data_IF_519023170432
#
_entry.id   IF_519023170432
#
_cell.length_a   1.000
_cell.length_b   1.000
_cell.length_c   1.000
_cell.angle_alpha   90.00
_cell.angle_beta   90.00
_cell.angle_gamma   90.00
#
_symmetry.space_group_name_H-M   'P 1'
#
loop_
_entity.id
_entity.type
_entity.pdbx_description
1 polymer ?
#
# COMPACT_ATOMS: atom_id res chain seq x y z
N UNK A 1 9.85 -23.30 -6.62
CA UNK A 1 10.20 -24.65 -5.83
C UNK A 1 10.20 -25.88 -6.51
N UNK A 2 8.80 -26.13 -6.71
CA UNK A 2 8.62 -27.36 -7.86
C UNK A 2 9.73 -27.46 -8.71
N UNK A 3 9.84 -26.58 -9.82
CA UNK A 3 10.44 -26.18 -10.82
C UNK A 3 11.96 -26.37 -10.37
N UNK A 4 12.51 -26.14 -9.54
CA UNK A 4 14.05 -25.78 -8.47
C UNK A 4 13.96 -27.18 -8.36
N UNK A 5 13.53 -28.03 -7.67
CA UNK A 5 13.56 -29.57 -7.16
C UNK A 5 13.53 -30.55 -8.41
N UNK A 6 12.51 -30.05 -9.69
CA UNK A 6 13.00 -30.89 -11.09
C UNK A 6 14.48 -30.68 -11.80
N UNK A 7 14.83 -29.63 -11.50
CA UNK A 7 16.42 -29.56 -12.14
C UNK A 7 17.39 -29.45 -11.15
N UNK A 8 17.53 -30.53 -9.86
CA UNK A 8 17.90 -30.79 -8.94
C UNK A 8 18.35 -32.50 -8.54
N UNK A 9 19.14 -32.67 -8.79
CA UNK A 9 19.35 -34.68 -8.47
C UNK A 9 19.58 -35.05 -7.07
N UNK A 10 18.92 -34.11 -5.94
CA UNK A 10 18.60 -34.32 -5.06
C UNK A 10 17.18 -35.20 -4.39
N UNK A 11 17.18 -36.64 -3.81
CA UNK A 11 15.68 -37.14 -3.83
C UNK A 11 14.84 -36.02 -2.87
N UNK A 12 13.59 -35.49 -3.40
CA UNK A 12 12.74 -34.75 -2.68
C UNK A 12 11.36 -35.48 -2.28
N UNK A 13 10.16 -34.73 -1.50
CA UNK A 13 9.33 -35.11 -1.33
C UNK A 13 8.45 -33.67 -0.67
N UNK A 14 6.89 -33.91 -1.48
CA UNK A 14 6.53 -32.71 -1.14
C UNK A 14 5.26 -33.07 -0.34
N UNK A 15 5.31 -32.05 0.77
CA UNK A 15 3.37 -32.51 1.82
C UNK A 15 2.93 -30.68 1.18
N UNK A 16 1.66 -30.82 0.45
CA UNK A 16 1.04 -29.97 0.56
C UNK A 16 -0.14 -29.36 1.62
N UNK A 17 0.05 -28.65 2.73
CA UNK A 17 -0.76 -28.11 4.23
C UNK A 17 -1.66 -28.08 3.37
N UNK A 18 -3.18 -28.17 4.36
CA UNK A 18 -4.31 -27.61 4.29
C UNK A 18 -5.02 -27.36 6.04
N UNK A 19 -6.19 -26.84 6.25
CA UNK A 19 -6.73 -26.73 7.80
C UNK A 19 -6.55 -28.03 8.55
N UNK A 20 -6.70 -29.13 7.97
CA UNK A 20 -7.48 -30.72 8.50
C UNK A 20 -5.89 -30.82 9.33
N UNK A 21 -5.07 -30.59 8.46
CA UNK A 21 -3.37 -30.42 9.04
C UNK A 21 -3.26 -29.68 10.56
N UNK A 22 -4.03 -29.56 11.01
CA UNK A 22 -4.13 -28.89 12.52
C UNK A 22 -4.58 -30.23 13.29
N UNK A 23 -3.86 -31.34 13.20
CA UNK A 23 -4.18 -32.39 14.03
C UNK A 23 -2.67 -33.18 13.76
N UNK A 24 -1.69 -32.85 15.04
CA UNK A 24 -0.27 -34.04 14.81
C UNK A 24 -0.31 -35.41 14.57
N UNK A 25 -1.52 -35.92 14.88
CA UNK A 25 -1.11 -36.94 13.91
C UNK A 25 -1.03 -37.25 12.82
N UNK A 26 -1.83 -36.50 12.24
CA UNK A 26 -2.23 -36.70 10.80
C UNK A 26 -1.00 -35.39 10.11
N UNK A 27 -0.69 -34.69 10.55
CA UNK A 27 0.49 -34.01 10.18
C UNK A 27 1.98 -34.85 10.61
N UNK A 28 2.00 -35.66 11.12
CA UNK A 28 3.40 -36.36 11.40
C UNK A 28 3.02 -37.74 10.69
N UNK A 29 2.28 -38.59 10.27
CA UNK A 29 1.50 -39.13 9.40
C UNK A 29 2.14 -38.83 7.90
N UNK A 30 1.93 -37.56 7.87
CA UNK A 30 1.68 -37.34 5.89
C UNK A 30 3.53 -36.59 5.91
N UNK A 31 4.21 -36.35 6.73
CA UNK A 31 5.23 -36.03 7.06
C UNK A 31 6.31 -37.21 6.79
N UNK A 32 5.98 -38.28 7.78
CA UNK A 32 6.24 -39.38 7.22
C UNK A 32 6.27 -40.58 6.46
N UNK A 33 4.59 -40.25 5.72
CA UNK A 33 4.51 -40.78 4.26
C UNK A 33 5.19 -40.17 3.08
N UNK A 34 5.56 -39.12 3.39
CA UNK A 34 6.34 -38.19 2.43
C UNK A 34 7.76 -39.12 2.14
N UNK A 35 8.32 -39.06 3.70
CA UNK A 35 10.00 -39.69 3.66
C UNK A 35 9.61 -41.22 3.42
N UNK A 36 8.52 -41.81 3.50
CA UNK A 36 8.16 -43.27 2.77
C UNK A 36 8.55 -43.52 1.61
N UNK A 37 8.40 -42.33 0.85
CA UNK A 37 8.12 -42.28 -0.36
C UNK A 37 9.54 -42.30 -1.27
N UNK A 38 10.52 -41.72 -0.60
CA UNK A 38 11.88 -41.85 -0.73
C UNK A 38 12.67 -42.77 -0.31
N UNK A 39 12.58 -43.23 1.29
CA UNK A 39 12.99 -44.05 1.49
C UNK A 39 12.07 -45.56 2.21
N UNK A 40 11.42 -46.35 1.66
CA UNK A 40 10.23 -47.45 2.24
C UNK A 40 11.22 -47.77 3.05
N UNK A 41 9.86 -47.67 4.47
CA UNK A 41 10.41 -48.58 5.49
C UNK A 41 10.78 -47.71 6.30
N UNK A 42 10.79 -46.81 6.24
CA UNK A 42 11.95 -45.45 7.37
C UNK A 42 10.80 -45.07 8.45
N UNK A 43 10.82 -45.08 9.54
CA UNK A 43 10.03 -44.09 10.78
C UNK A 43 9.32 -44.53 10.62
N UNK A 44 9.17 -46.16 10.91
CA UNK A 44 8.23 -46.97 11.22
C UNK A 44 8.02 -47.80 12.54
N UNK A 45 8.65 -47.21 13.80
CA UNK A 45 8.21 -47.34 15.12
C UNK A 45 7.66 -45.94 15.06
N UNK A 46 8.20 -44.47 15.09
CA UNK A 46 6.88 -43.39 14.58
C UNK A 46 6.04 -44.01 14.82
N UNK A 47 5.71 -43.88 13.10
CA UNK A 47 4.25 -44.34 12.51
C UNK A 47 3.77 -45.48 13.52
N UNK A 48 4.33 -46.57 14.31
CA UNK A 48 3.56 -46.99 15.52
C UNK A 48 3.22 -46.68 16.12
N UNK A 49 4.22 -46.13 16.93
CA UNK A 49 3.42 -44.76 17.88
C UNK A 49 1.82 -43.65 17.33
N UNK A 50 2.67 -43.50 16.21
CA UNK A 50 0.94 -42.74 15.45
C UNK A 50 -0.41 -43.79 15.52
N UNK A 51 0.01 -45.11 15.57
CA UNK A 51 -1.20 -45.79 15.71
C UNK A 51 -1.66 -46.29 16.88
N UNK A 52 -0.78 -45.91 17.96
CA UNK A 52 -1.23 -46.06 19.50
C UNK A 52 -2.93 -45.59 19.51
N UNK A 53 -3.55 -45.61 20.48
CA UNK A 53 -5.01 -45.65 20.90
C UNK A 53 -4.55 -43.63 21.32
N UNK A 54 -3.57 -43.55 22.47
CA UNK A 54 -3.18 -42.35 22.74
C UNK A 54 -1.83 -41.86 22.21
N UNK A 55 -1.55 -40.95 21.66
CA UNK A 55 -0.32 -40.22 21.20
C UNK A 55 0.17 -40.59 22.73
N UNK A 56 1.28 -40.81 22.40
CA UNK A 56 3.10 -40.62 23.36
C UNK A 56 3.26 -39.47 23.66
N UNK A 57 4.09 -38.73 24.49
CA UNK A 57 3.90 -37.06 24.90
C UNK A 57 5.11 -37.19 23.73
N UNK A 58 5.09 -35.69 23.55
CA UNK A 58 5.87 -34.96 22.72
C UNK A 58 7.53 -35.14 22.47
N UNK A 59 7.74 -35.37 23.44
CA UNK A 59 9.14 -35.54 23.92
C UNK A 59 10.17 -36.89 23.12
N UNK A 60 8.87 -38.15 23.40
CA UNK A 60 9.24 -39.28 23.13
C UNK A 60 9.00 -39.62 21.63
N UNK A 61 7.94 -38.75 21.23
CA UNK A 61 6.58 -38.67 19.54
C UNK A 61 8.79 -38.15 18.86
N UNK A 62 8.86 -36.84 19.28
CA UNK A 62 9.69 -36.65 18.89
C UNK A 62 11.45 -36.65 18.50
N UNK A 63 12.11 -37.57 19.39
CA UNK A 63 13.09 -38.17 19.83
C UNK A 63 12.92 -39.39 18.85
N UNK A 64 12.04 -39.98 18.52
CA UNK A 64 11.92 -41.53 17.84
C UNK A 64 11.93 -40.87 16.43
N UNK A 65 10.86 -39.57 16.10
CA UNK A 65 11.03 -39.26 14.75
C UNK A 65 12.48 -38.95 14.26
N UNK A 66 13.49 -37.86 15.36
CA UNK A 66 14.55 -37.51 14.81
C UNK A 66 15.72 -38.79 15.14
N UNK A 67 15.68 -39.65 15.80
CA UNK A 67 16.49 -41.05 15.77
C UNK A 67 16.00 -41.95 14.18
N UNK A 68 14.84 -41.89 13.87
CA UNK A 68 14.82 -42.41 12.92
C UNK A 68 15.41 -42.15 10.97
N UNK A 69 15.14 -40.28 11.12
CA UNK A 69 15.65 -39.54 10.23
C UNK A 69 17.07 -39.35 10.59
N UNK A 70 17.94 -39.48 11.38
CA UNK A 70 19.24 -39.69 11.88
C UNK A 70 20.24 -40.61 11.15
N UNK A 71 19.15 -41.89 11.11
CA UNK A 71 19.51 -43.14 10.65
C UNK A 71 19.72 -43.10 8.72
N UNK A 72 18.41 -42.09 8.34
CA UNK A 72 18.91 -42.18 7.03
C UNK A 72 20.47 -41.35 6.19
N UNK A 73 21.41 -41.81 5.62
CA UNK A 73 22.28 -41.31 5.16
C UNK A 73 22.43 -40.63 4.17
N UNK A 74 21.50 -40.77 3.40
CA UNK A 74 21.18 -40.20 1.43
C UNK A 74 20.56 -39.28 2.11
N UNK A 75 21.03 -37.92 1.55
CA UNK A 75 20.66 -36.56 1.79
C UNK A 75 19.17 -35.90 0.92
N UNK A 76 18.36 -35.67 1.25
CA UNK A 76 16.96 -35.38 0.51
C UNK A 76 16.46 -34.33 1.05
N UNK A 77 15.59 -33.65 0.43
CA UNK A 77 14.83 -32.69 0.20
C UNK A 77 13.01 -32.69 1.19
N UNK A 78 12.54 -32.18 2.13
CA UNK A 78 11.04 -32.67 2.37
C UNK A 78 10.16 -31.01 2.18
N UNK A 79 9.94 -31.09 1.36
CA UNK A 79 8.65 -29.67 1.35
C UNK A 79 7.61 -29.57 2.06
N UNK A 80 7.80 -28.34 2.73
CA UNK A 80 5.93 -28.51 3.59
C UNK A 80 5.65 -26.97 2.64
N UNK A 81 4.71 -27.52 2.11
CA UNK A 81 4.09 -26.13 1.54
C UNK A 81 2.62 -25.76 2.40
N UNK A 82 2.24 -24.50 1.98
CA UNK A 82 1.48 -23.77 2.82
C UNK A 82 1.23 -23.80 4.22
N UNK A 83 2.35 -23.86 4.69
CA UNK A 83 2.49 -24.16 6.22
C UNK A 83 2.03 -22.51 6.82
N UNK A 84 2.01 -21.94 6.27
CA UNK A 84 0.90 -20.77 7.17
C UNK A 84 -0.48 -20.69 7.31
N UNK A 85 -1.05 -21.93 6.88
CA UNK A 85 -2.22 -22.77 7.71
C UNK A 85 -2.25 -23.56 8.70
N UNK A 86 -0.61 -24.13 9.29
CA UNK A 86 -0.71 -24.78 10.29
C UNK A 86 -1.01 -23.63 11.88
N UNK A 87 -1.77 -23.83 12.60
CA UNK A 87 -1.85 -23.09 13.86
C UNK A 87 -1.58 -24.05 14.96
N UNK A 88 -1.61 -25.30 15.09
CA UNK A 88 -1.66 -26.23 15.99
C UNK A 88 -0.19 -26.05 16.73
N UNK A 89 -0.04 -25.57 17.93
CA UNK A 89 0.90 -25.68 19.26
C UNK A 89 1.90 -26.86 18.52
N UNK A 90 1.22 -28.55 19.21
CA UNK A 90 2.19 -29.30 18.87
C UNK A 90 2.85 -29.69 17.97
N UNK A 91 2.54 -29.64 16.76
CA UNK A 91 3.13 -29.42 15.36
C UNK A 91 4.05 -28.54 15.20
N UNK A 92 3.96 -27.22 15.54
CA UNK A 92 5.55 -26.32 15.63
C UNK A 92 6.55 -26.73 16.82
N UNK A 93 5.87 -27.24 17.86
CA UNK A 93 7.06 -27.97 18.77
C UNK A 93 7.68 -29.39 18.22
N UNK A 94 6.66 -30.08 17.32
CA UNK A 94 7.41 -31.02 16.83
C UNK A 94 8.84 -30.85 15.73
N UNK A 95 8.44 -29.62 14.95
CA UNK A 95 9.50 -29.32 13.87
C UNK A 95 10.06 -28.30 14.76
N UNK A 96 10.23 -27.49 15.89
CA UNK A 96 10.95 -26.64 16.59
C UNK A 96 12.00 -28.17 17.17
N UNK A 97 11.52 -29.39 17.57
CA UNK A 97 12.37 -29.50 18.27
C UNK A 97 13.16 -30.60 16.99
N UNK A 98 12.83 -30.90 15.81
CA UNK A 98 13.49 -31.52 14.79
C UNK A 98 14.60 -30.42 14.45
N UNK A 99 14.30 -28.79 14.26
CA UNK A 99 15.27 -28.12 13.96
C UNK A 99 16.01 -27.23 14.93
N UNK A 100 16.22 -28.04 16.10
CA UNK A 100 16.88 -28.16 17.15
C UNK A 100 18.21 -28.58 17.01
N UNK A 101 17.95 -29.91 16.70
CA UNK A 101 19.37 -31.31 16.59
C UNK A 101 18.97 -31.96 15.01
N UNK A 102 19.23 -31.01 13.82
CA UNK A 102 18.83 -31.18 12.30
C UNK A 102 19.51 -32.17 11.90
N UNK A 103 18.51 -33.24 11.25
CA UNK A 103 19.03 -34.30 11.09
C UNK A 103 20.31 -34.28 9.59
N UNK A 104 21.64 -34.14 8.91
CA UNK A 104 21.69 -34.21 8.53
C UNK A 104 21.96 -34.11 6.96
N UNK A 105 20.98 -34.80 6.80
CA UNK A 105 20.63 -35.53 5.23
C UNK A 105 19.39 -34.71 5.27
N UNK A 106 18.87 -34.69 6.38
CA UNK A 106 17.36 -33.50 6.08
C UNK A 106 17.84 -32.20 5.25
N UNK A 107 17.25 -31.61 4.45
CA UNK A 107 16.77 -30.56 4.22
C UNK A 107 15.57 -30.28 4.08
N UNK A 108 15.07 -29.66 4.67
CA UNK A 108 13.61 -28.87 5.03
C UNK A 108 13.53 -27.80 4.47
N UNK A 109 12.15 -27.78 3.61
CA UNK A 109 12.04 -26.51 2.47
C UNK A 109 10.19 -25.67 3.11
N UNK A 110 10.38 -25.24 4.13
CA UNK A 110 9.38 -24.56 4.65
C UNK A 110 8.84 -23.10 3.78
N UNK A 111 7.21 -23.40 2.92
CA UNK A 111 6.63 -22.41 1.99
C UNK A 111 5.52 -22.02 2.86
N UNK A 112 5.42 -20.63 3.14
CA UNK A 112 4.34 -20.13 3.48
C UNK A 112 3.92 -18.31 3.37
N UNK A 113 3.14 -18.09 3.54
CA UNK A 113 2.57 -16.36 3.52
C UNK A 113 2.97 -15.55 4.76
N UNK A 114 3.76 -16.24 5.84
CA UNK A 114 4.37 -15.68 6.95
C UNK A 114 5.19 -16.56 7.92
N UNK A 115 5.77 -15.87 8.91
CA UNK A 115 6.95 -16.23 9.46
C UNK A 115 6.58 -17.34 10.23
N UNK A 116 6.83 -18.73 10.34
CA UNK A 116 6.40 -20.08 11.48
C UNK A 116 7.16 -19.34 12.39
N UNK A 117 6.03 -19.97 13.27
CA UNK A 117 6.31 -19.84 15.06
C UNK A 117 7.62 -21.15 15.36
N UNK A 118 8.51 -20.66 14.49
CA UNK A 118 9.90 -21.43 14.51
C UNK A 118 10.78 -20.68 15.26
N UNK A 119 12.04 -21.24 16.02
CA UNK A 119 12.90 -20.59 16.00
C UNK A 119 14.04 -20.56 15.11
N UNK A 120 13.18 -19.63 14.37
CA UNK A 120 14.21 -18.69 13.05
C UNK A 120 15.22 -18.07 13.22
N UNK A 121 15.16 -17.19 14.60
CA UNK A 121 16.22 -16.05 15.30
C UNK A 121 17.42 -16.70 15.35
N UNK A 122 17.09 -17.94 16.06
CA UNK A 122 18.43 -18.81 16.11
C UNK A 122 19.28 -19.40 15.52
N UNK A 123 18.07 -19.58 14.51
CA UNK A 123 18.89 -20.84 13.18
C UNK A 123 19.69 -19.64 12.07
N UNK A 124 18.81 -18.49 12.07
CA UNK A 124 19.27 -16.92 11.52
C UNK A 124 20.80 -16.86 12.28
N UNK A 125 21.13 -16.54 13.21
CA UNK A 125 22.19 -16.72 13.81
C UNK A 125 23.11 -17.40 14.15
N UNK A 126 22.43 -18.91 14.05
CA UNK A 126 23.30 -19.73 13.61
C UNK A 126 24.40 -20.15 12.36
N UNK A 127 23.88 -19.61 11.23
CA UNK A 127 23.70 -19.22 10.14
C UNK A 127 23.31 -21.10 9.47
N UNK A 128 22.09 -21.80 9.71
CA UNK A 128 21.41 -22.74 9.68
C UNK A 128 20.52 -22.44 8.84
N UNK A 129 19.96 -21.41 8.18
CA UNK A 129 18.55 -20.90 7.50
C UNK A 129 19.06 -20.36 5.97
N UNK A 130 18.52 -20.81 4.94
CA UNK A 130 18.76 -19.54 4.04
C UNK A 130 17.27 -19.11 4.63
N UNK A 131 16.81 -17.67 3.96
CA UNK A 131 15.58 -16.63 3.66
C UNK A 131 15.40 -15.88 2.86
N UNK A 132 14.08 -16.97 1.80
CA UNK A 132 13.93 -15.93 0.58
C UNK A 132 13.00 -15.45 0.79
N UNK A 133 12.99 -13.95 0.14
CA UNK A 133 11.66 -13.18 1.29
C UNK A 133 11.10 -12.27 -0.20
N UNK A 134 10.43 -11.84 0.19
CA UNK A 134 9.13 -10.92 -1.48
C UNK A 134 10.45 -10.08 -2.71
N UNK A 135 11.54 -9.34 -1.71
CA UNK A 135 12.46 -8.94 -2.57
C UNK A 135 13.16 -9.82 -3.51
N UNK A 136 13.74 -10.85 -2.75
CA UNK A 136 13.97 -12.27 -3.80
C UNK A 136 13.18 -12.86 -4.71
N UNK A 137 12.23 -12.85 -4.48
CA UNK A 137 10.75 -13.27 -5.26
C UNK A 137 10.61 -12.91 -6.36
N UNK A 138 11.00 -11.38 -6.37
CA UNK A 138 10.47 -10.03 -7.19
C UNK A 138 11.71 -10.33 -8.25
N UNK A 139 10.55 -10.03 -9.66
CA UNK A 139 11.15 -10.74 -11.05
C UNK A 139 11.98 -9.09 -10.97
N UNK A 140 13.13 -8.90 -11.57
CA UNK A 140 14.13 -8.02 -12.28
C UNK A 140 13.64 -7.49 -13.60
N UNK A 141 14.54 -6.76 -14.52
CA UNK A 141 14.09 -6.43 -15.61
C UNK A 141 14.22 -7.30 -16.56
N UNK A 142 15.15 -8.07 -16.38
CA UNK A 142 16.00 -9.62 -17.33
C UNK A 142 15.22 -10.70 -17.06
N UNK A 143 14.67 -10.70 -15.65
CA UNK A 143 13.81 -12.35 -15.62
C UNK A 143 12.32 -12.12 -15.95
N UNK A 144 11.94 -10.59 -15.85
CA UNK A 144 10.58 -10.40 -16.55
C UNK A 144 10.38 -10.72 -17.81
N UNK A 145 11.85 -9.92 -18.88
CA UNK A 145 12.08 -10.11 -20.40
C UNK A 145 12.08 -11.61 -20.52
N UNK A 146 12.86 -12.33 -19.65
CA UNK A 146 12.83 -13.63 -19.86
C UNK A 146 11.56 -14.72 -19.76
N UNK A 147 10.70 -14.21 -18.73
CA UNK A 147 9.28 -14.69 -18.23
C UNK A 147 8.54 -14.57 -19.46
N UNK A 148 8.59 -13.16 -19.92
CA UNK A 148 7.51 -12.54 -20.99
C UNK A 148 7.74 -13.47 -22.49
N UNK A 149 9.08 -14.02 -22.87
CA UNK A 149 9.52 -13.87 -23.63
C UNK A 149 9.39 -15.68 -23.76
N UNK A 150 9.14 -16.32 -22.84
CA UNK A 150 8.78 -18.15 -22.50
C UNK A 150 7.38 -17.87 -22.45
N UNK A 151 7.00 -17.41 -21.89
CA UNK A 151 5.11 -17.07 -21.86
C UNK A 151 4.40 -16.65 -23.61
N UNK A 152 4.73 -15.63 -24.07
CA UNK A 152 4.29 -15.12 -24.97
C UNK A 152 5.03 -15.73 -26.08
N UNK A 153 6.10 -16.84 -26.24
CA UNK A 153 6.60 -17.13 -27.13
C UNK A 153 7.05 -16.11 -28.53
N UNK A 154 7.01 -14.86 -27.91
CA UNK A 154 7.63 -13.96 -28.94
C UNK A 154 8.75 -13.34 -27.94
N UNK A 155 9.74 -12.74 -28.95
CA UNK A 155 10.72 -11.89 -28.52
C UNK A 155 9.92 -10.06 -27.95
N UNK A 156 9.80 -9.79 -26.61
CA UNK A 156 9.39 -8.39 -26.05
C UNK A 156 10.67 -7.38 -25.96
N UNK A 157 10.07 -6.33 -26.56
CA UNK A 157 11.05 -5.17 -27.26
C UNK A 157 11.12 -4.63 -25.23
N UNK A 158 11.95 -4.16 -25.04
CA UNK A 158 12.29 -3.79 -23.64
C UNK A 158 11.55 -2.56 -23.47
N UNK A 159 10.70 -1.92 -24.32
CA UNK A 159 9.84 -0.74 -23.73
C UNK A 159 8.66 -1.26 -23.17
N UNK A 160 7.95 -2.22 -23.63
CA UNK A 160 7.28 -3.17 -22.87
C UNK A 160 7.54 -3.69 -21.59
N UNK A 161 8.77 -4.94 -21.69
CA UNK A 161 8.94 -5.11 -20.19
C UNK A 161 9.19 -4.35 -19.20
N UNK A 162 9.78 -2.85 -19.48
CA UNK A 162 9.70 -1.34 -18.37
C UNK A 162 8.28 -1.44 -17.80
N UNK A 163 6.91 -1.25 -18.95
CA UNK A 163 6.04 -0.88 -18.63
C UNK A 163 5.27 -2.09 -17.94
N UNK A 164 5.59 -3.34 -18.21
CA UNK A 164 4.90 -4.30 -17.19
C UNK A 164 5.57 -4.56 -16.07
N UNK A 165 7.15 -4.23 -16.20
CA UNK A 165 7.70 -4.18 -14.55
C UNK A 165 7.16 -2.87 -13.75
N UNK A 166 7.07 -2.26 -14.22
CA UNK A 166 6.37 -1.02 -13.39
C UNK A 166 4.83 -1.56 -13.08
N UNK A 167 4.12 -1.50 -13.91
CA UNK A 167 2.60 -1.84 -13.69
C UNK A 167 2.59 -3.36 -12.48
N UNK A 168 3.94 -4.34 -11.88
CA UNK A 168 3.67 -5.62 -11.42
C UNK A 168 4.90 -5.19 -10.65
N UNK A 169 5.18 -3.82 -10.38
CA UNK A 169 6.76 -4.52 -9.74
C UNK A 169 7.33 -5.12 -9.40
N UNK A 170 7.22 -6.25 -10.66
CA UNK A 170 8.18 -7.45 -10.53
C UNK A 170 7.24 -8.98 -9.90
N UNK A 171 5.72 -8.55 -9.62
CA UNK A 171 5.48 -9.43 -9.21
C UNK A 171 4.89 -10.46 -9.93
N UNK A 172 5.27 -11.92 -9.98
CA UNK A 172 5.40 -13.01 -10.81
C UNK A 172 3.78 -13.17 -11.48
N UNK A 173 3.16 -13.22 -9.80
CA UNK A 173 1.58 -13.96 -10.73
C UNK A 173 1.27 -12.85 -10.74
N UNK A 174 1.14 -11.11 -10.89
CA UNK A 174 0.76 -10.07 -12.08
C UNK A 174 1.10 -10.26 -12.97
N UNK A 175 2.47 -10.72 -13.59
CA UNK A 175 3.04 -10.75 -14.80
C UNK A 175 2.27 -12.01 -15.25
N UNK A 176 2.44 -13.12 -14.77
CA UNK A 176 1.09 -14.46 -15.04
C UNK A 176 0.13 -14.33 -15.93
N UNK A 177 -0.71 -13.06 -14.96
CA UNK A 177 -2.47 -12.83 -15.14
C UNK A 177 -2.42 -11.89 -15.86
N UNK A 178 -1.54 -10.61 -16.07
CA UNK A 178 -1.19 -9.96 -17.66
C UNK A 178 -1.17 -10.83 -18.59
N UNK A 179 0.00 -11.45 -18.97
CA UNK A 179 -0.01 -12.42 -20.12
C UNK A 179 -0.97 -13.01 -20.12
N UNK A 180 -1.68 -14.08 -19.36
CA UNK A 180 -3.38 -14.56 -19.85
C UNK A 180 -4.47 -13.51 -20.57
N UNK A 181 -4.42 -12.51 -19.97
CA UNK A 181 -5.22 -11.54 -20.21
C UNK A 181 -5.21 -10.81 -21.83
N UNK A 182 -3.43 -10.80 -21.95
CA UNK A 182 -3.11 -10.69 -23.56
C UNK A 182 -3.59 -12.28 -24.24
N UNK A 183 -2.97 -12.91 -24.06
CA UNK A 183 -3.45 -14.43 -24.92
C UNK A 183 -5.42 -14.42 -24.95
N UNK A 184 -6.04 -13.40 -24.08
CA UNK A 184 -7.61 -14.04 -24.36
C UNK A 184 -7.86 -12.96 -25.47
N UNK A 185 -7.21 -11.68 -25.34
CA UNK A 185 -7.65 -10.62 -26.44
C UNK A 185 -7.34 -10.88 -27.71
N UNK A 186 -6.12 -11.89 -27.82
CA UNK A 186 -5.60 -11.46 -29.12
C UNK A 186 -4.66 -10.79 -29.56
N UNK A 187 -4.22 -9.69 -28.31
CA UNK A 187 -3.34 -8.49 -29.02
C UNK A 187 -2.50 -8.72 -27.94
N UNK A 188 -0.96 -8.63 -28.45
CA UNK A 188 0.16 -8.36 -27.77
C UNK A 188 0.56 -7.48 -27.66
N UNK A 189 0.07 -6.63 -27.80
CA UNK A 189 0.92 -4.91 -28.03
C UNK A 189 0.05 -4.49 -26.83
N UNK A 190 1.33 -4.80 -25.39
CA UNK A 190 0.93 -3.99 -24.04
C UNK A 190 0.89 -2.44 -23.77
N UNK A 191 0.68 -1.48 -24.84
CA UNK A 191 0.81 -0.62 -24.89
C UNK A 191 -1.40 -0.30 -24.73
N UNK A 192 -1.60 -1.52 -25.24
CA UNK A 192 -2.99 -1.35 -25.16
C UNK A 192 -3.43 -2.47 -24.36
N UNK A 193 -3.16 -2.64 -23.33
CA UNK A 193 -3.20 -3.28 -21.97
C UNK A 193 -3.81 -1.47 -21.17
N UNK A 194 -5.13 -1.15 -21.50
CA UNK A 194 -5.30 -0.49 -20.87
C UNK A 194 -6.36 -0.77 -19.27
N UNK A 195 -6.35 0.11 -18.80
CA UNK A 195 -6.06 -0.08 -16.89
C UNK A 195 -7.88 -0.91 -16.68
N UNK A 196 -8.07 -0.64 -17.39
CA UNK A 196 -9.64 -0.94 -17.46
C UNK A 196 -9.93 -2.24 -17.33
N UNK A 197 -9.59 -3.22 -18.11
CA UNK A 197 -10.15 -4.59 -18.73
C UNK A 197 -9.50 -5.75 -17.88
N UNK A 198 -7.70 -5.12 -17.58
CA UNK A 198 -6.81 -5.86 -17.47
C UNK A 198 -7.02 -6.33 -15.71
N UNK A 199 -7.56 -5.82 -15.32
CA UNK A 199 -7.82 -5.65 -13.78
C UNK A 199 -9.01 -6.62 -13.51
N UNK A 200 -9.85 -7.41 -14.39
CA UNK A 200 -10.31 -8.01 -13.95
C UNK A 200 -10.07 -9.32 -13.32
N UNK A 201 -9.04 -10.05 -13.85
CA UNK A 201 -8.34 -11.41 -13.85
C UNK A 201 -7.78 -11.10 -12.83
N UNK A 202 -7.03 -10.43 -12.91
CA UNK A 202 -6.04 -10.12 -11.62
C UNK A 202 -6.94 -9.67 -10.35
N UNK A 203 -7.86 -8.94 -10.45
CA UNK A 203 -8.77 -8.85 -9.26
C UNK A 203 -9.51 -9.57 -9.26
N UNK A 204 -10.25 -10.54 -9.63
CA UNK A 204 -10.71 -11.28 -9.20
C UNK A 204 -10.13 -12.87 -8.56
N UNK A 205 -8.50 -12.77 -9.00
CA UNK A 205 -7.61 -13.65 -8.25
C UNK A 205 -7.27 -12.87 -7.10
N UNK A 206 -6.47 -11.81 -6.72
CA UNK A 206 -6.63 -11.17 -5.62
C UNK A 206 -8.00 -11.00 -4.56
N UNK A 207 -8.88 -10.90 -5.48
CA UNK A 207 -10.12 -10.79 -4.34
C UNK A 207 -10.22 -12.35 -3.74
N UNK A 208 -10.29 -13.29 -4.49
CA UNK A 208 -11.06 -14.61 -3.79
C UNK A 208 -9.23 -15.33 -2.92
N UNK A 209 -8.09 -14.19 -3.36
CA UNK A 209 -7.20 -15.20 -2.11
C UNK A 209 -6.67 -14.59 -0.84
N UNK A 210 -7.48 -13.02 -1.63
CA UNK A 210 -7.07 -11.96 -0.44
C UNK A 210 -8.30 -11.73 0.19
N UNK A 211 -9.22 -10.74 0.27
CA UNK A 211 -10.27 -10.82 1.08
C UNK A 211 -11.38 -11.22 0.93
N UNK A 212 -11.71 -12.44 0.49
CA UNK A 212 -12.69 -13.62 0.80
C UNK A 212 -12.97 -14.10 1.96
N UNK A 213 -11.06 -14.29 2.67
CA UNK A 213 -11.20 -15.13 3.50
C UNK A 213 -11.05 -14.11 5.22
N UNK A 214 -11.44 -12.52 4.69
CA UNK A 214 -11.37 -11.76 5.66
C UNK A 214 -12.43 -11.70 6.73
N UNK A 215 -12.39 -11.46 7.72
CA UNK A 215 -13.77 -10.65 8.28
C UNK A 215 -13.72 -9.62 8.01
N UNK A 216 -15.65 -9.06 7.89
CA UNK A 216 -16.62 -8.20 7.22
C UNK A 216 -15.28 -6.84 7.67
N UNK A 217 -15.19 -6.98 9.24
CA UNK A 217 -14.58 -5.11 9.81
C UNK A 217 -12.94 -5.27 8.84
N UNK A 218 -12.10 -6.46 8.43
CA UNK A 218 -11.44 -6.25 8.05
C UNK A 218 -10.76 -5.77 6.42
N UNK A 219 -12.12 -6.21 6.34
CA UNK A 219 -12.35 -5.75 4.67
C UNK A 219 -12.89 -3.92 4.51
N UNK A 220 -13.57 -3.39 5.27
CA UNK A 220 -13.67 -2.27 5.42
C UNK A 220 -13.08 -1.47 5.93
N UNK A 221 -11.87 -2.23 6.58
CA UNK A 221 -10.70 -1.15 7.18
C UNK A 221 -9.36 -0.87 5.96
N UNK A 222 -9.54 -2.29 5.51
CA UNK A 222 -8.78 -1.82 4.13
C UNK A 222 -9.47 -1.36 3.20
N UNK A 223 -10.38 -1.16 3.22
CA UNK A 223 -11.26 0.17 1.75
C UNK A 223 -10.89 1.40 2.40
N UNK A 224 -11.84 1.24 3.38
CA UNK A 224 -11.22 3.01 4.20
C UNK A 224 -10.34 3.34 3.96
N UNK A 225 -8.61 2.31 4.00
CA UNK A 225 -7.39 3.28 3.66
C UNK A 225 -7.03 2.68 2.56
N UNK A 226 -7.61 2.59 1.20
CA UNK A 226 -7.59 2.60 -0.25
C UNK A 226 -7.51 3.72 -0.22
N UNK A 227 -8.01 4.56 -0.15
CA UNK A 227 -8.14 6.16 -0.70
C UNK A 227 -6.57 6.93 -0.59
N UNK A 228 -5.76 6.42 0.21
CA UNK A 228 -4.40 6.91 0.66
C UNK A 228 -3.30 6.64 -0.52
N UNK A 229 -2.62 7.28 -0.77
CA UNK A 229 -1.23 7.21 -1.62
C UNK A 229 0.05 6.83 -0.61
N UNK A 230 -0.24 7.21 0.32
CA UNK A 230 0.72 6.53 1.36
C UNK A 230 -0.31 6.86 2.79
N UNK A 231 0.54 6.35 4.02
CA UNK A 231 -0.13 5.92 4.95
C UNK A 231 0.86 5.99 6.66
N UNK A 232 0.31 5.93 7.77
CA UNK A 232 0.52 5.24 8.99
C UNK A 232 -0.07 5.23 9.85
N UNK A 233 0.15 4.34 10.83
CA UNK A 233 -1.05 4.01 12.20
C UNK A 233 -1.80 5.36 12.49
N UNK A 234 -1.28 6.62 12.97
CA UNK A 234 -1.92 7.16 13.15
C UNK A 234 -3.48 7.81 11.85
N UNK A 235 -2.67 7.43 11.24
CA UNK A 235 -3.26 8.29 9.88
C UNK A 235 -4.83 7.32 9.80
N UNK A 236 -4.53 5.90 9.97
CA UNK A 236 -5.72 4.76 9.44
C UNK A 236 -6.40 5.45 10.44
N UNK A 237 -5.84 5.33 12.04
CA UNK A 237 -6.87 5.39 12.65
C UNK A 237 -7.78 6.84 12.53
N UNK A 238 -7.52 7.96 11.86
CA UNK A 238 -8.20 9.09 11.86
C UNK A 238 -9.37 9.09 10.12
N UNK A 239 -9.06 7.92 9.80
CA UNK A 239 -9.28 7.73 8.30
C UNK A 239 -10.73 6.29 8.54
N UNK A 240 -11.58 6.42 9.01
CA UNK A 240 -12.88 5.48 9.21
C UNK A 240 -13.94 5.76 8.44
N UNK A 241 -14.90 4.21 8.05
CA UNK A 241 -16.12 4.82 7.57
C UNK A 241 -17.06 4.60 8.72
N UNK A 242 -17.80 5.24 8.34
CA UNK A 242 -18.99 5.41 9.51
C UNK A 242 -19.26 4.49 10.31
N UNK A 243 -19.82 4.65 11.44
CA UNK A 243 -20.43 3.33 12.31
C UNK A 243 -19.24 2.54 12.76
N UNK A 244 -18.11 2.56 12.48
CA UNK A 244 -16.85 1.86 13.18
C UNK A 244 -16.61 2.38 14.32
N UNK A 245 -16.42 1.96 15.89
CA UNK A 245 -15.86 2.06 16.11
C UNK A 245 -13.95 2.07 16.09
N UNK A 246 -13.45 2.80 16.03
CA UNK A 246 -11.89 2.68 16.76
C UNK A 246 -11.14 1.68 17.22
N UNK A 247 -11.86 1.62 18.59
CA UNK A 247 -11.89 0.72 19.49
C UNK A 247 -12.83 -0.50 19.28
N UNK A 248 -13.18 -0.84 18.75
CA UNK A 248 -14.06 -2.24 18.31
C UNK A 248 -12.79 -2.90 17.66
N UNK A 249 -11.90 -2.71 16.70
CA UNK A 249 -11.05 -3.00 16.31
C UNK A 249 -9.67 -3.27 18.05
N UNK A 250 -9.33 -4.25 18.50
CA UNK A 250 -8.36 -3.94 19.92
C UNK A 250 -6.71 -3.62 19.32
N UNK A 251 -6.73 -2.33 17.77
CA UNK A 251 -6.00 -2.73 17.29
C UNK A 251 -5.83 -1.16 16.97
N UNK A 252 -5.29 0.44 17.59
CA UNK A 252 -4.97 0.91 16.75
C UNK A 252 -4.10 0.92 15.30
N UNK A 253 -3.90 2.15 15.19
CA UNK A 253 -3.33 1.98 13.33
C UNK A 253 -2.01 1.14 13.51
N UNK A 254 -1.17 1.12 14.14
CA UNK A 254 0.01 0.71 14.18
C UNK A 254 0.08 -1.33 14.49
N UNK A 255 -1.25 -1.09 15.28
CA UNK A 255 -1.34 -3.01 15.16
C UNK A 255 -1.86 -3.23 13.81
N UNK A 256 -2.93 -2.33 13.03
CA UNK A 256 -3.23 -3.01 11.70
C UNK A 256 -1.85 -3.06 10.97
N UNK A 257 -1.18 -2.09 10.43
CA UNK A 257 0.07 -1.98 10.16
C UNK A 257 0.95 -3.48 10.61
N UNK A 258 1.05 -3.55 11.89
CA UNK A 258 1.87 -4.91 12.23
C UNK A 258 0.88 -5.92 11.50
N UNK A 259 -0.49 -5.93 11.43
CA UNK A 259 -1.58 -7.32 10.70
C UNK A 259 -1.10 -6.86 9.56
N UNK A 260 -1.18 -6.41 8.76
CA UNK A 260 -0.86 -6.12 7.46
C UNK A 260 0.92 -6.78 7.05
N UNK A 261 1.63 -6.63 7.75
CA UNK A 261 3.04 -7.19 7.60
C UNK A 261 2.73 -8.84 7.70
N UNK A 262 2.44 -9.10 8.76
CA UNK A 262 2.13 -10.60 9.32
C UNK A 262 1.93 -11.16 8.30
N UNK A 263 0.66 -10.83 7.96
CA UNK A 263 -0.55 -11.87 6.91
C UNK A 263 0.32 -11.43 5.34
N UNK A 264 1.10 -10.55 5.26
CA UNK A 264 1.99 -10.17 3.83
C UNK A 264 1.21 -9.50 2.84
N UNK A 265 -0.05 -8.57 3.19
CA UNK A 265 -0.93 -8.27 2.39
C UNK A 265 -0.68 -6.40 1.81
N UNK A 266 0.24 -7.39 0.68
CA UNK A 266 1.21 -6.10 -0.32
C UNK A 266 1.23 -4.98 0.08
N UNK A 267 2.54 -4.72 1.42
CA UNK A 267 2.12 -3.67 1.66
C UNK A 267 3.45 -3.44 1.57
N UNK A 268 3.94 -2.14 1.07
CA UNK A 268 5.56 -1.51 0.71
C UNK A 268 5.72 -0.32 1.99
N UNK A 269 6.98 -0.79 2.05
CA UNK A 269 7.61 0.92 3.35
C UNK A 269 8.15 1.82 2.22
N UNK A 270 7.89 2.96 3.03
CA UNK A 270 8.46 4.38 2.04
C UNK A 270 9.61 4.72 2.78
N UNK A 271 10.01 4.21 3.90
CA UNK A 271 11.18 4.77 4.55
C UNK A 271 12.04 3.61 5.83
N UNK A 272 13.20 3.62 5.47
CA UNK A 272 14.09 2.99 6.52
C UNK A 272 13.22 2.74 8.57
N UNK A 273 12.77 3.56 8.67
CA UNK A 273 12.42 3.52 9.65
C UNK A 273 10.98 2.89 10.43
N UNK A 274 10.52 2.48 8.56
CA UNK A 274 8.97 1.89 8.82
C UNK A 274 7.87 2.78 9.07
N UNK A 275 8.23 3.80 8.79
CA UNK A 275 6.76 4.55 9.69
C UNK A 275 5.83 4.96 8.44
N UNK A 276 5.99 5.24 7.24
CA UNK A 276 5.63 5.04 5.96
C UNK A 276 5.36 3.89 5.19
N UNK A 277 4.05 4.05 4.75
CA UNK A 277 3.41 2.08 3.93
C UNK A 277 2.78 2.86 2.48
N UNK A 278 2.74 2.19 1.76
CA UNK A 278 1.80 2.17 0.60
C UNK A 278 1.26 0.87 0.40
N UNK A 279 0.32 1.01 -0.38
CA UNK A 279 -0.32 -0.27 -0.63
C UNK A 279 0.58 -0.43 -2.19
N UNK A 280 1.22 -1.70 -2.50
CA UNK A 280 1.16 -2.26 -3.78
C UNK A 280 -0.24 -1.53 -5.10
N UNK A 281 0.17 -1.09 -5.79
CA UNK A 281 -0.67 0.15 -6.28
C UNK A 281 -1.66 -0.96 -7.25
N UNK A 282 -1.20 -2.17 -7.84
CA UNK A 282 -2.34 -3.20 -8.14
C UNK A 282 -3.45 -3.28 -6.98
N UNK A 283 -3.28 -4.13 -5.53
CA UNK A 283 -3.91 -3.99 -4.54
C UNK A 283 -4.67 -3.15 -4.13
N UNK A 284 -3.91 -1.43 -3.86
CA UNK A 284 -4.92 -0.17 -4.14
C UNK A 284 -6.42 -0.08 -4.72
N UNK A 285 -5.83 -0.16 -6.08
CA UNK A 285 -6.88 -0.32 -7.14
C UNK A 285 -8.23 -0.86 -6.83
N UNK A 286 -7.79 -2.45 -6.25
CA UNK A 286 -8.60 -3.52 -6.51
C UNK A 286 -9.59 -2.61 -5.09
N UNK A 287 -9.15 -2.58 -4.00
CA UNK A 287 -9.75 -2.04 -2.93
C UNK A 287 -10.61 -0.91 -3.24
N UNK A 288 -9.99 0.08 -3.75
CA UNK A 288 -10.62 1.14 -4.86
C UNK A 288 -12.03 1.15 -5.28
N UNK A 289 -11.85 -0.04 -6.16
CA UNK A 289 -12.82 -0.64 -7.12
C UNK A 289 -14.34 -1.12 -5.94
N UNK A 290 -13.74 -1.78 -5.41
CA UNK A 290 -14.39 -2.34 -4.30
C UNK A 290 -14.98 -1.62 -3.37
N UNK A 291 -14.47 -0.48 -3.07
CA UNK A 291 -15.14 0.66 -1.93
C UNK A 291 -16.01 1.83 -3.05
N UNK A 292 -15.32 1.42 -4.65
CA UNK A 292 -16.41 2.22 -5.33
C UNK A 292 -18.14 1.60 -5.73
N UNK A 293 -18.11 -0.06 -5.25
CA UNK A 293 -19.22 -1.06 -5.14
C UNK A 293 -19.73 -0.93 -4.32
N UNK A 294 -19.32 -1.06 -2.75
CA UNK A 294 -20.02 -1.25 -1.55
C UNK A 294 -20.15 -0.01 -1.08
N UNK A 295 -19.77 1.30 -0.99
CA UNK A 295 -19.75 2.34 -0.39
C UNK A 295 -20.49 3.71 -1.46
N UNK A 296 -21.53 4.37 -1.06
CA UNK A 296 -22.05 5.96 -1.39
C UNK A 296 -21.03 6.32 -1.65
N UNK A 297 -21.01 7.47 -2.63
CA UNK A 297 -20.15 8.43 -2.84
C UNK A 297 -19.71 9.74 -1.55
N UNK A 298 -20.84 9.60 -0.72
CA UNK A 298 -20.82 10.46 0.54
C UNK A 298 -20.19 10.12 1.39
N UNK A 299 -20.01 9.01 1.41
CA UNK A 299 -19.02 7.71 2.68
C UNK A 299 -17.67 7.67 1.65
N UNK A 300 -17.25 7.95 0.77
CA UNK A 300 -16.10 7.98 0.35
C UNK A 300 -15.77 9.67 0.19
N UNK A 301 -16.49 10.60 -0.04
CA UNK A 301 -16.00 12.16 0.47
C UNK A 301 -15.54 12.47 1.96
N UNK A 302 -16.38 11.59 2.66
CA UNK A 302 -16.32 11.35 4.31
C UNK A 302 -14.88 10.88 4.62
N UNK A 303 -14.30 9.93 3.86
CA UNK A 303 -13.24 9.61 4.29
C UNK A 303 -11.98 10.53 4.02
N UNK A 304 -12.21 10.99 2.30
CA UNK A 304 -11.64 12.09 2.04
C UNK A 304 -11.79 13.37 2.90
N UNK A 305 -12.47 13.67 3.05
CA UNK A 305 -12.69 14.81 4.37
C UNK A 305 -11.73 14.82 5.80
N UNK A 306 -12.03 13.33 6.21
CA UNK A 306 -11.15 12.90 7.41
C UNK A 306 -9.59 12.99 6.97
N UNK A 307 -9.02 12.02 5.96
CA UNK A 307 -7.69 12.13 5.44
C UNK A 307 -7.24 13.44 5.52
N UNK A 308 -7.94 14.68 4.51
CA UNK A 308 -7.63 16.19 4.60
C UNK A 308 -7.44 16.25 5.83
N UNK A 309 -8.11 16.52 7.07
CA UNK A 309 -8.28 17.36 8.13
C UNK A 309 -7.36 16.76 8.67
N UNK A 310 -7.00 15.17 9.07
CA UNK A 310 -5.26 14.90 9.48
C UNK A 310 -3.92 15.32 8.51
N UNK A 311 -4.01 15.14 7.65
CA UNK A 311 -2.95 15.64 6.90
C UNK A 311 -3.16 17.19 7.19
N UNK A 312 -3.32 17.85 7.15
CA UNK A 312 -3.48 19.36 7.95
C UNK A 312 -2.97 19.40 9.04
N UNK A 313 -3.62 18.88 10.28
CA UNK A 313 -2.85 18.94 11.58
C UNK A 313 -1.95 18.58 11.47
N UNK A 314 -1.28 17.77 10.46
CA UNK A 314 0.30 17.20 10.47
C UNK A 314 1.43 17.70 9.57
N UNK A 315 1.24 19.45 9.21
CA UNK A 315 1.52 20.21 8.27
C UNK A 315 1.68 19.86 6.84
N UNK A 316 1.25 18.72 6.55
CA UNK A 316 1.44 17.89 5.01
C UNK A 316 -0.05 18.57 4.18
N UNK A 317 0.45 20.07 3.96
CA UNK A 317 -0.46 20.65 2.95
C UNK A 317 -0.93 20.11 1.49
N UNK A 318 0.10 19.54 1.06
CA UNK A 318 -0.33 19.32 -0.26
C UNK A 318 -1.37 17.90 -0.52
N UNK A 319 -1.13 16.99 0.59
CA UNK A 319 -1.47 16.12 0.52
C UNK A 319 -2.87 15.98 1.37
N UNK A 320 -2.99 17.39 1.98
CA UNK A 320 -4.54 17.68 2.70
C UNK A 320 -5.48 18.72 1.35
N UNK A 321 -4.89 19.23 0.81
CA UNK A 321 -5.58 19.68 -0.28
C UNK A 321 -6.02 19.19 -0.92
N UNK A 322 -4.98 17.90 -2.27
CA UNK A 322 -5.45 16.34 -2.41
C UNK A 322 -6.50 16.35 -2.09
N UNK A 323 -6.56 15.82 -0.95
CA UNK A 323 -8.04 14.80 -0.56
C UNK A 323 -9.15 15.57 -0.13
N UNK A 324 -9.14 17.25 0.28
CA UNK A 324 -9.93 18.22 0.28
C UNK A 324 -10.99 18.19 -1.42
N UNK A 325 -10.14 18.59 -2.40
CA UNK A 325 -10.53 18.59 -3.80
C UNK A 325 -11.50 17.17 -3.76
N UNK A 326 -10.48 15.87 -3.58
CA UNK A 326 -10.97 14.62 -3.91
C UNK A 326 -12.81 14.45 -2.88
N UNK A 327 -12.60 15.12 -2.26
CA UNK A 327 -14.06 15.13 -1.27
C UNK A 327 -15.03 15.80 -1.72
N UNK A 328 -15.16 16.58 -3.13
CA UNK A 328 -15.98 17.21 -3.32
C UNK A 328 -16.24 19.10 -3.02
N UNK A 329 -15.40 18.80 -1.87
CA UNK A 329 -15.58 20.43 -0.93
C UNK A 329 -14.44 21.23 -1.34
N UNK A 330 -15.06 21.84 -2.58
CA UNK A 330 -13.94 22.76 -3.01
C UNK A 330 -13.84 24.48 -2.30
N UNK A 331 -15.31 24.62 -1.74
CA UNK A 331 -14.69 25.20 -0.68
C UNK A 331 -13.83 25.17 1.02
N UNK A 332 -13.93 24.28 1.24
CA UNK A 332 -13.09 23.84 2.15
C UNK A 332 -11.75 23.64 1.75
N UNK A 333 -11.14 23.07 0.37
CA UNK A 333 -10.01 23.09 -0.59
C UNK A 333 -9.25 24.69 -0.32
N UNK A 334 -10.64 25.24 -0.89
CA UNK A 334 -9.72 27.15 -1.21
C UNK A 334 -9.51 27.71 0.48
N UNK A 335 -10.43 27.58 1.72
CA UNK A 335 -9.90 28.26 3.01
C UNK A 335 -8.78 27.48 3.29
N UNK A 336 -8.09 26.21 3.13
CA UNK A 336 -6.75 25.99 3.80
C UNK A 336 -5.68 26.68 2.61
N UNK A 337 -5.94 26.45 1.24
CA UNK A 337 -5.25 27.40 0.82
C UNK A 337 -5.26 28.90 1.12
N UNK A 338 -6.51 29.64 1.55
CA UNK A 338 -6.25 30.40 2.62
C UNK A 338 -5.80 30.40 3.71
N UNK A 339 -5.89 29.84 4.78
CA UNK A 339 -5.60 29.84 5.84
C UNK A 339 -3.73 29.90 5.61
N UNK A 340 -2.92 28.52 5.38
CA UNK A 340 -1.56 28.51 5.18
C UNK A 340 -0.84 29.68 4.08
N UNK A 341 -1.80 30.64 3.49
CA UNK A 341 -1.03 31.48 3.05
C UNK A 341 0.21 32.75 3.56
N UNK A 342 -0.19 32.71 4.38
CA UNK A 342 0.28 33.64 5.38
C UNK A 342 1.93 33.04 5.68
N UNK A 343 1.86 31.51 6.18
CA UNK A 343 3.11 30.75 6.81
C UNK A 343 3.87 30.74 4.76
N UNK A 344 2.82 30.45 3.90
CA UNK A 344 3.81 30.26 3.08
C UNK A 344 4.33 31.10 2.06
N UNK A 345 3.89 32.25 2.35
CA UNK A 345 4.24 34.10 2.08
C UNK A 345 5.54 34.66 2.70
N UNK A 346 5.58 33.93 4.28
CA UNK A 346 6.59 34.09 4.71
C UNK A 346 7.85 33.30 4.91
N UNK A 347 7.33 32.23 4.82
CA UNK A 347 8.89 31.52 4.71
C UNK A 347 8.92 31.09 3.37
N UNK A 348 8.65 32.60 2.40
CA UNK A 348 8.99 32.84 0.84
C UNK A 348 8.69 31.54 -0.17
N UNK A 349 7.75 30.68 0.54
CA UNK A 349 7.50 29.44 -0.03
C UNK A 349 6.21 29.36 -1.22
N UNK A 350 6.73 30.68 -2.60
CA UNK A 350 5.74 31.28 -3.14
C UNK A 350 5.39 29.96 -4.50
N UNK A 351 6.31 29.26 -5.08
CA UNK A 351 6.01 28.15 -6.06
C UNK A 351 4.81 27.23 -5.35
N UNK A 352 5.23 27.13 -3.81
CA UNK A 352 4.91 26.02 -3.78
C UNK A 352 3.28 26.25 -3.04
N UNK A 353 2.59 27.12 -2.49
CA UNK A 353 1.42 28.31 -2.94
C UNK A 353 0.58 28.48 -4.39
N UNK A 354 1.62 28.63 -5.21
CA UNK A 354 1.34 28.81 -6.78
C UNK A 354 0.70 27.27 -6.86
N UNK A 355 1.37 26.65 -6.68
CA UNK A 355 1.03 24.71 -7.05
C UNK A 355 -0.66 24.69 -6.39
N UNK A 356 -0.41 25.25 -5.64
CA UNK A 356 -1.81 24.71 -4.42
C UNK A 356 -3.00 25.37 -5.39
N UNK A 357 -2.62 26.72 -5.36
CA UNK A 357 -3.39 27.47 -6.14
C UNK A 357 -4.09 27.05 -7.63
N UNK A 358 -3.02 26.70 -8.05
CA UNK A 358 -3.39 26.10 -9.39
C UNK A 358 -4.29 24.74 -9.52
N UNK A 359 -4.30 24.30 -8.12
CA UNK A 359 -5.12 23.30 -7.91
C UNK A 359 -6.65 22.92 -7.83
N UNK A 360 -6.76 24.37 -7.08
CA UNK A 360 -8.29 24.75 -7.80
C UNK A 360 -9.18 25.17 -8.47
N UNK A 361 -10.20 24.84 -8.93
CA UNK A 361 -11.33 25.16 -9.84
C UNK A 361 -11.36 26.80 -9.85
N UNK A 362 -11.07 27.22 -11.21
CA UNK A 362 -11.22 28.65 -11.74
C UNK A 362 -12.08 29.24 -11.07
N UNK A 363 -13.74 29.02 -11.26
CA UNK A 363 -14.83 29.22 -10.92
C UNK A 363 -15.11 29.56 -9.22
N UNK A 364 -13.81 28.89 -8.96
CA UNK A 364 -13.45 28.81 -6.96
C UNK A 364 -13.09 30.13 -6.34
N UNK A 365 -11.87 29.85 -7.53
CA UNK A 365 -10.95 31.33 -7.27
C UNK A 365 -11.97 32.52 -7.43
N UNK A 366 -12.36 32.45 -8.65
CA UNK A 366 -13.36 34.15 -8.95
C UNK A 366 -14.39 34.24 -7.96
N UNK A 367 -15.00 33.23 -7.00
CA UNK A 367 -15.86 33.73 -6.37
C UNK A 367 -15.28 34.08 -5.05
N UNK A 368 -14.08 33.40 -4.64
CA UNK A 368 -13.48 33.86 -3.50
C UNK A 368 -12.32 35.05 -3.37
N UNK A 369 -12.39 36.48 -2.86
CA UNK A 369 -11.75 37.54 -2.69
C UNK A 369 -10.86 37.08 -2.15
N UNK A 370 -10.38 36.35 -1.14
CA UNK A 370 -9.41 35.59 -0.60
C UNK A 370 -8.49 35.20 -1.40
N UNK A 371 -8.65 34.02 -2.20
CA UNK A 371 -7.92 33.11 -3.15
C UNK A 371 -7.56 34.53 -4.51
N UNK A 372 -8.50 35.63 -4.95
CA UNK A 372 -8.43 36.47 -6.16
C UNK A 372 -6.84 37.22 -5.44
N UNK A 373 -6.94 37.88 -4.09
CA UNK A 373 -6.09 38.70 -3.49
C UNK A 373 -4.32 37.51 -3.65
N UNK A 374 -4.60 36.58 -3.38
CA UNK A 374 -3.31 35.92 -3.48
C UNK A 374 -3.00 35.26 -4.70
N UNK A 375 -4.17 35.01 -5.74
CA UNK A 375 -3.79 34.85 -7.23
C UNK A 375 -3.13 36.50 -7.42
N UNK A 376 -3.42 37.53 -7.17
CA UNK A 376 -2.58 39.20 -7.27
C UNK A 376 -1.48 39.23 -6.97
N UNK A 377 -1.63 38.77 -5.70
CA UNK A 377 0.07 38.57 -4.74
C UNK A 377 1.23 37.66 -5.88
N UNK A 378 0.89 36.47 -6.34
CA UNK A 378 1.49 35.91 -6.99
C UNK A 378 1.99 36.37 -8.75
N UNK A 379 0.80 37.01 -9.24
CA UNK A 379 1.00 37.56 -10.25
C UNK A 379 2.13 38.73 -10.10
N UNK A 380 1.99 39.45 -8.85
CA UNK A 380 2.85 40.72 -8.44
C UNK A 380 4.37 40.11 -8.68
N UNK A 381 4.11 38.91 -7.58
CA UNK A 381 5.81 38.39 -7.53
C UNK A 381 6.39 38.22 -9.19
N UNK A 382 5.72 37.74 -10.26
CA UNK A 382 5.82 37.43 -11.65
C UNK A 382 6.25 38.26 -12.75
N UNK A 383 6.03 39.60 -11.69
CA UNK A 383 5.71 40.96 -12.61
C UNK A 383 4.76 40.71 -13.83
N UNK A 384 3.53 39.89 -13.75
CA UNK A 384 2.30 39.95 -14.74
C UNK A 384 1.47 41.16 -14.05
N UNK A 385 1.67 42.43 -14.26
CA UNK A 385 0.61 43.66 -14.04
C UNK A 385 -0.54 43.31 -14.33
N UNK A 386 -0.94 42.93 -16.16
CA UNK A 386 -2.31 43.13 -16.10
C UNK A 386 -2.98 41.19 -15.59
N UNK A 387 -2.01 40.40 -14.70
CA UNK A 387 -3.17 39.69 -14.19
C UNK A 387 -3.61 40.58 -12.70
N UNK A 388 -2.20 41.21 -12.24
CA UNK A 388 -2.53 41.94 -10.85
C UNK A 388 -4.16 42.66 -11.03
N UNK A 389 -4.00 43.55 -12.48
CA UNK A 389 -5.31 44.55 -12.71
C UNK A 389 -7.09 43.14 -12.66
N UNK A 390 -6.77 42.48 -13.59
CA UNK A 390 -7.81 41.87 -13.62
C UNK A 390 -8.03 41.03 -12.62
N UNK A 391 -7.20 40.24 -11.48
CA UNK A 391 -7.67 40.35 -9.86
C UNK A 391 -8.68 41.08 -9.35
N UNK A 392 -7.65 42.37 -9.49
CA UNK A 392 -8.51 43.62 -8.85
C UNK A 392 -10.14 44.15 -9.12
N UNK A 393 -10.27 44.14 -10.51
CA UNK A 393 -11.61 44.52 -11.23
C UNK A 393 -12.25 43.31 -10.87
N UNK A 394 -11.93 42.05 -10.75
CA UNK A 394 -12.71 40.88 -10.15
C UNK A 394 -13.08 41.06 -8.55
N UNK A 395 -12.62 41.50 -7.86
CA UNK A 395 -12.42 41.59 -6.47
C UNK A 395 -13.66 43.29 -6.52
N UNK A 396 -13.72 43.93 -7.16
CA UNK A 396 -14.37 44.82 -7.01
C UNK A 396 -15.88 44.22 -7.49
N UNK A 397 -15.82 44.10 -8.37
CA UNK A 397 -17.40 43.37 -9.10
C UNK A 397 -18.01 42.81 -7.84
N UNK A 398 -17.24 41.59 -7.47
CA UNK A 398 -18.08 40.91 -6.26
C UNK A 398 -18.13 41.83 -4.75
N UNK A 399 -17.31 42.84 -4.46
CA UNK A 399 -18.00 43.84 -3.60
C UNK A 399 -19.10 44.14 -4.10
N UNK A 400 -19.02 44.98 -4.88
CA UNK A 400 -20.35 45.58 -5.45
C UNK A 400 -21.38 44.91 -5.37
N UNK A 401 -21.79 43.68 -5.88
CA UNK A 401 -22.81 42.38 -5.34
C UNK A 401 -22.64 42.22 -4.14
N UNK A 402 -22.33 42.36 -3.14
CA UNK A 402 -22.51 41.93 -2.00
C UNK A 402 -22.38 42.87 -0.98
N UNK A 403 -24.00 42.15 0.37
CA UNK A 403 -24.38 43.14 1.24
C UNK A 403 -23.31 43.47 1.93
N UNK A 404 -23.46 44.57 2.78
CA UNK A 404 -22.05 45.62 3.66
C UNK A 404 -22.02 44.57 4.85
N UNK A 405 -22.41 43.51 5.06
CA UNK A 405 -22.31 42.84 6.19
C UNK A 405 -21.36 41.58 5.78
N UNK A 406 -21.03 40.94 4.77
CA UNK A 406 -20.27 40.36 4.18
C UNK A 406 -19.28 41.05 3.16
N UNK A 407 -18.97 42.36 2.73
CA UNK A 407 -17.62 42.90 2.63
C UNK A 407 -16.18 42.36 3.37
N UNK A 408 -15.38 42.03 2.68
CA UNK A 408 -14.44 40.83 3.03
C UNK A 408 -14.00 41.61 4.82
N UNK A 409 -14.75 41.28 5.94
CA UNK A 409 -14.09 42.00 6.98
C UNK A 409 -13.33 41.71 7.89
N UNK A 410 -11.97 40.92 6.92
CA UNK A 410 -10.68 40.47 7.32
C UNK A 410 -10.15 41.94 6.89
N UNK A 411 -9.64 43.05 7.75
CA UNK A 411 -8.81 44.00 7.44
C UNK A 411 -7.82 44.10 6.76
N UNK A 412 -7.47 42.68 7.03
CA UNK A 412 -6.09 42.57 6.65
C UNK A 412 -6.39 41.94 4.32
N UNK A 413 -7.33 41.22 4.57
CA UNK A 413 -7.94 41.71 2.76
C UNK A 413 -7.62 42.76 2.12
N UNK A 414 -9.06 43.64 2.83
CA UNK A 414 -8.99 44.83 2.55
C UNK A 414 -7.43 45.61 2.18
N UNK A 415 -6.49 45.56 3.26
CA UNK A 415 -5.44 46.74 3.41
C UNK A 415 -4.34 45.99 2.26
N UNK A 416 -4.27 44.25 1.96
CA UNK A 416 -3.46 44.38 0.55
C UNK A 416 -4.01 44.44 -0.72
N UNK A 417 -5.40 44.50 -0.76
CA UNK A 417 -6.46 45.15 -1.53
C UNK A 417 -5.76 46.72 -2.13
N UNK A 418 -5.75 47.02 -1.30
CA UNK A 418 -5.55 48.58 -1.41
C UNK A 418 -3.75 48.95 -1.44
N UNK A 419 -3.00 47.75 -1.41
CA UNK A 419 -1.92 47.98 -1.49
C UNK A 419 -1.70 47.74 -2.98
N UNK A 420 -2.13 46.20 -3.78
CA UNK A 420 -2.63 46.12 -4.94
C UNK A 420 -2.71 46.95 -5.99
N UNK A 421 -4.02 47.99 -5.49
CA UNK A 421 -4.52 48.95 -6.41
C UNK A 421 -2.94 50.04 -5.92
N UNK A 422 -2.43 51.01 -5.46
CA UNK A 422 -1.43 51.63 -4.73
C UNK A 422 -0.22 51.14 -5.93
N UNK A 423 -0.12 49.96 -6.01
CA UNK A 423 1.08 49.76 -6.82
C UNK A 423 0.86 49.47 -8.14
N UNK A 424 -0.49 48.72 -8.40
CA UNK A 424 -1.43 49.79 -10.36
C UNK A 424 -0.62 51.32 -10.32
N UNK A 425 -1.36 51.69 -9.77
CA UNK A 425 -1.37 53.00 -10.03
C UNK A 425 0.08 54.00 -10.09
N UNK A 426 0.98 53.80 -9.01
CA UNK A 426 2.51 53.67 -9.34
C UNK A 426 3.13 53.10 -10.76
N UNK A 427 2.50 51.73 -10.99
CA UNK A 427 3.33 51.16 -12.22
C UNK A 427 2.48 52.30 -13.67
N UNK A 428 1.63 53.12 -13.16
CA UNK A 428 0.73 53.41 -14.19
C UNK A 428 1.11 55.21 -14.23
N UNK A 429 2.00 55.68 -13.53
CA UNK A 429 3.01 56.66 -13.08
C UNK A 429 1.72 57.48 -12.71
N UNK A 430 0.74 57.06 -11.83
CA UNK A 430 -0.27 57.95 -11.17
C UNK A 430 -0.05 57.88 -9.97
N UNK A 431 1.26 58.86 -9.99
CA UNK A 431 1.86 58.96 -7.83
C UNK A 431 0.96 59.49 -6.97
N UNK A 432 0.19 60.45 -7.00
CA UNK A 432 -0.34 61.21 -6.67
C UNK A 432 -1.85 60.28 -6.27
N UNK A 433 -2.61 59.24 -7.21
CA UNK A 433 -3.36 58.82 -6.83
C UNK A 433 -2.84 57.45 -6.28
N UNK A 434 -1.77 57.01 -6.41
CA UNK A 434 -0.68 55.60 -5.54
C UNK A 434 -1.03 56.49 -4.11
N UNK A 435 -0.57 57.24 -3.60
CA UNK A 435 -0.30 57.44 -2.43
C UNK A 435 -1.45 58.15 -1.35
N UNK A 436 -3.16 58.15 -1.90
CA UNK A 436 -4.17 58.09 -1.46
C UNK A 436 -4.43 56.57 -1.16
N UNK A 437 -3.49 55.15 -1.26
CA UNK A 437 -3.94 54.17 -1.10
C UNK A 437 -2.79 53.83 0.35
N UNK A 438 -1.85 54.64 0.40
CA UNK A 438 -1.27 54.64 1.92
C UNK A 438 -0.90 55.48 2.41
N UNK A 439 -1.97 55.90 3.21
CA UNK A 439 -2.21 57.07 4.12
C UNK A 439 -1.61 57.11 5.41
N UNK A 440 -0.55 56.01 5.96
CA UNK A 440 0.60 55.99 6.61
C UNK A 440 2.24 56.66 6.11
N UNK A 441 2.37 56.64 4.58
CA UNK A 441 3.03 56.95 3.55
C UNK A 441 2.99 58.25 3.25
N UNK A 442 1.98 58.84 3.53
CA UNK A 442 1.58 60.37 3.28
C UNK A 442 1.49 61.26 4.45
#
# INVERSE_FOLDING_TARGET
ISSWLEAYDTPSAWVSLDENDNDLRLFTAYFIAAVETLFPGACRNTQALLNASDLPPMSTLSKSLLNELDRIEQSFILVLDDYSLIKETMVHDLLGAILKHPPQSLHLAIVGRRDPPLPITALRAQSLMTEIRTPDLRFNEMETATFLTQELGIQVDRSTVAVLEEKTEGWVTGLRLAVLAMRHRGDLDPKLLEPQVDAQYVMEYLFNEVLSHQPPEVIQYLLGTAILDRFCGPLCEAVCLPGIDPFTCEYGGWNYIAWLKRENLFLIPLDPENRWFRYHHLFQRLLLNQLKRHCSSEEINTLHAQASAWFVENDLLEEGLQHALASGNTEAAGSLVARFSHQLMNDQQWMRLGRCLSQLPRDQIERDPALLVLEAWLQHIRHNFSGVAACVERIEALNATSPPDTMVNVKHVQGVFEALKGTLCYMATEGESALAFFPALA
#
